data_IF_351183798699
#
_entry.id   IF_351183798699
#
_cell.length_a   1.000
_cell.length_b   1.000
_cell.length_c   1.000
_cell.angle_alpha   90.00
_cell.angle_beta   90.00
_cell.angle_gamma   90.00
#
_symmetry.space_group_name_H-M   'P 1'
#
loop_
_entity.id
_entity.type
_entity.pdbx_description
1 polymer ?
#
# COMPACT_ATOMS: atom_id res chain seq x y z
N UNK A 1 5.84 1.83 -20.75
CA UNK A 1 6.28 1.86 -19.21
C UNK A 1 7.17 0.63 -19.73
N UNK A 2 8.19 0.12 -19.13
CA UNK A 2 9.40 -0.81 -18.86
C UNK A 2 9.62 -1.14 -17.63
N UNK A 3 9.80 -2.36 -17.23
CA UNK A 3 10.20 -2.92 -15.88
C UNK A 3 10.38 -4.28 -16.01
N UNK A 4 11.47 -4.43 -14.55
CA UNK A 4 12.30 -5.95 -14.81
C UNK A 4 11.40 -7.06 -14.10
N UNK A 5 10.60 -6.40 -12.99
CA UNK A 5 9.45 -6.88 -11.93
C UNK A 5 8.38 -6.56 -11.67
N UNK A 6 7.66 -7.29 -10.88
CA UNK A 6 6.60 -6.82 -10.35
C UNK A 6 6.97 -5.91 -9.08
N UNK A 7 8.11 -5.70 -8.15
CA UNK A 7 8.19 -4.29 -7.38
C UNK A 7 8.53 -3.79 -7.54
N UNK A 8 9.65 -4.06 -9.01
CA UNK A 8 10.21 -2.57 -10.07
C UNK A 8 8.80 -1.85 -10.53
N UNK A 9 7.99 -2.38 -11.19
CA UNK A 9 6.91 -2.00 -11.31
C UNK A 9 5.97 -1.31 -10.34
N UNK A 10 5.42 -1.71 -8.92
CA UNK A 10 4.79 -0.78 -8.26
C UNK A 10 5.74 0.08 -7.54
N UNK A 11 6.81 0.08 -7.77
CA UNK A 11 7.81 1.32 -7.60
C UNK A 11 8.13 3.07 -8.19
N UNK A 12 7.44 2.50 -9.60
CA UNK A 12 7.36 3.75 -10.56
C UNK A 12 6.74 4.86 -10.02
N UNK A 13 7.22 5.96 -10.21
CA UNK A 13 6.46 7.26 -10.01
C UNK A 13 5.12 7.48 -10.93
N UNK A 14 5.04 7.17 -12.51
CA UNK A 14 4.42 6.72 -13.40
C UNK A 14 2.86 5.90 -12.84
N UNK A 15 3.54 4.91 -12.06
CA UNK A 15 2.43 4.13 -11.94
C UNK A 15 1.69 4.34 -10.41
N UNK A 16 2.53 4.94 -9.62
CA UNK A 16 1.98 6.17 -8.41
C UNK A 16 1.01 7.09 -8.95
N UNK A 17 1.22 8.00 -10.09
CA UNK A 17 0.70 9.27 -11.26
C UNK A 17 -0.88 8.56 -11.84
N UNK A 18 -0.72 7.71 -11.98
CA UNK A 18 -1.83 6.97 -12.82
C UNK A 18 -2.80 6.74 -11.99
N UNK A 19 -2.25 5.72 -10.55
CA UNK A 19 -3.03 5.41 -9.53
C UNK A 19 -3.81 6.28 -8.58
N UNK A 20 -3.20 7.57 -8.93
CA UNK A 20 -3.07 8.78 -8.06
C UNK A 20 -4.25 9.45 -8.66
N UNK A 21 -4.53 9.49 -10.04
CA UNK A 21 -5.46 10.27 -10.05
C UNK A 21 -7.04 8.88 -10.89
N UNK A 22 -6.89 8.04 -10.78
CA UNK A 22 -7.75 7.33 -10.64
C UNK A 22 -8.44 7.04 -9.32
N UNK A 23 -7.78 6.92 -8.61
CA UNK A 23 -7.82 7.20 -6.79
C UNK A 23 -8.56 8.32 -6.54
N UNK A 24 -8.26 10.17 -7.15
CA UNK A 24 -8.94 11.04 -7.01
C UNK A 24 -10.13 11.32 -7.95
N UNK A 25 -10.31 10.74 -9.23
CA UNK A 25 -11.87 10.47 -9.72
C UNK A 25 -13.03 9.49 -9.47
N UNK A 26 -12.43 8.52 -8.15
CA UNK A 26 -13.24 8.16 -7.57
C UNK A 26 -13.74 8.92 -6.43
N UNK A 27 -12.69 9.43 -5.65
CA UNK A 27 -12.43 10.39 -4.22
C UNK A 27 -13.76 11.24 -4.90
N UNK A 28 -13.68 11.73 -6.13
CA UNK A 28 -14.75 12.83 -6.40
C UNK A 28 -15.98 12.70 -6.23
N UNK A 29 -16.55 11.32 -6.09
CA UNK A 29 -18.16 10.56 -6.57
C UNK A 29 -18.18 9.96 -4.98
N UNK A 30 -17.30 10.44 -4.10
CA UNK A 30 -17.68 9.96 -2.58
C UNK A 30 -17.53 11.06 -1.30
N UNK A 31 -18.69 10.98 -0.62
CA UNK A 31 -18.52 11.38 0.24
C UNK A 31 -17.09 11.60 1.49
N UNK A 32 -17.29 12.97 1.63
CA UNK A 32 -15.69 12.78 2.51
C UNK A 32 -14.86 12.01 3.51
N UNK A 33 -16.08 11.51 4.23
CA UNK A 33 -15.71 10.23 5.63
C UNK A 33 -15.06 9.08 4.02
N UNK A 34 -15.38 9.19 3.36
CA UNK A 34 -15.55 7.89 2.72
C UNK A 34 -14.05 7.78 1.70
N UNK A 35 -13.74 8.91 1.44
CA UNK A 35 -12.46 9.21 0.45
C UNK A 35 -11.01 8.89 0.98
N UNK A 36 -10.36 7.94 -0.05
CA UNK A 36 -9.07 7.49 0.16
C UNK A 36 -8.31 8.57 0.10
N UNK A 37 -7.45 9.41 1.68
CA UNK A 37 -6.14 10.11 1.81
C UNK A 37 -5.27 9.87 1.22
N UNK A 38 -4.48 8.74 1.34
CA UNK A 38 -2.87 8.49 1.81
C UNK A 38 -3.44 6.95 0.84
N UNK A 39 -2.76 6.26 0.08
CA UNK A 39 -2.20 5.04 -0.53
C UNK A 39 -0.80 4.56 -0.18
N UNK A 40 -0.59 3.32 -0.54
CA UNK A 40 0.88 2.51 -1.44
C UNK A 40 0.38 1.64 -2.17
N UNK A 41 1.41 1.51 -2.34
CA UNK A 41 1.61 -0.03 -3.69
C UNK A 41 2.84 -0.89 -3.15
N UNK A 42 1.91 -1.75 -2.48
CA UNK A 42 2.80 -3.19 -2.46
C UNK A 42 4.07 -3.58 -3.31
N UNK A 43 5.02 -3.94 -2.07
CA UNK A 43 5.99 -4.28 -3.42
C UNK A 43 5.80 -6.16 -3.63
N UNK A 44 4.58 -6.97 -3.61
CA UNK A 44 4.11 -7.88 -3.79
C UNK A 44 2.86 -8.24 -4.23
N UNK A 45 2.33 -8.91 -5.08
CA UNK A 45 0.52 -9.29 -4.85
C UNK A 45 0.28 -10.10 -3.37
N UNK A 46 -0.88 -9.82 -3.20
CA UNK A 46 -1.44 -10.61 -2.38
C UNK A 46 -1.96 -12.06 -2.77
N UNK A 47 -1.52 -13.35 -1.97
CA UNK A 47 -1.56 -14.66 -2.42
C UNK A 47 -2.43 -15.42 -1.37
N UNK A 48 -3.61 -16.43 -1.96
CA UNK A 48 -4.41 -17.41 -1.08
C UNK A 48 -3.17 -18.21 -0.81
N UNK A 49 -2.04 -18.80 -0.86
CA UNK A 49 -1.42 -19.42 -0.69
C UNK A 49 -0.62 -19.17 0.72
N UNK A 50 -0.35 -17.88 0.85
CA UNK A 50 0.27 -16.96 1.74
C UNK A 50 -0.53 -17.06 2.94
N UNK A 51 -1.95 -17.64 2.68
CA UNK A 51 -3.09 -17.01 3.51
C UNK A 51 -3.82 -15.93 3.84
N UNK A 52 -3.18 -14.66 2.69
CA UNK A 52 -3.90 -13.10 2.83
C UNK A 52 -4.90 -13.01 2.15
N UNK A 53 -5.26 -13.80 0.78
CA UNK A 53 -6.43 -13.97 0.57
C UNK A 53 -7.41 -15.14 0.84
N UNK A 54 -8.82 -15.18 0.46
CA UNK A 54 -9.66 -16.48 0.47
C UNK A 54 -8.77 -16.69 -0.96
N UNK A 55 -9.36 -18.50 -1.39
CA UNK A 55 -9.39 -19.08 -2.70
C UNK A 55 -9.74 -17.99 -3.41
N UNK A 56 -11.24 -17.21 -2.96
CA UNK A 56 -12.14 -16.96 -3.79
C UNK A 56 -11.58 -15.13 -3.60
N UNK A 57 -10.60 -14.71 -3.64
CA UNK A 57 -9.72 -13.78 -3.37
C UNK A 57 -10.70 -12.24 -2.20
N UNK A 58 -11.18 -12.82 -1.70
CA UNK A 58 -11.41 -11.80 -0.67
C UNK A 58 -9.87 -12.25 0.57
N UNK A 59 -9.66 -10.49 0.83
CA UNK A 59 -8.77 -10.18 1.93
C UNK A 59 -9.22 -10.61 3.61
N UNK A 60 -8.19 -11.56 3.86
CA UNK A 60 -8.24 -11.98 5.22
C UNK A 60 -7.76 -10.74 6.17
N UNK A 61 -8.19 -9.50 6.44
CA UNK A 61 -7.79 -8.61 7.50
C UNK A 61 -7.06 -9.03 8.30
N UNK A 62 -7.52 -10.01 9.40
CA UNK A 62 -6.60 -10.45 10.43
C UNK A 62 -4.83 -10.64 10.10
N UNK A 63 -4.79 -11.42 8.87
CA UNK A 63 -3.78 -11.30 8.50
C UNK A 63 -2.75 -10.62 7.90
N UNK A 64 -3.59 -9.85 7.01
CA UNK A 64 -3.08 -8.80 6.58
C UNK A 64 -2.62 -7.19 7.98
N UNK A 65 -3.79 -7.24 8.71
CA UNK A 65 -3.28 -6.21 10.12
C UNK A 65 -2.15 -7.05 10.72
N UNK A 66 -1.36 -8.31 11.18
CA UNK A 66 -0.81 -8.94 11.52
C UNK A 66 1.09 -8.42 10.67
N UNK A 67 0.62 -9.05 9.11
CA UNK A 67 2.01 -9.21 8.12
C UNK A 67 2.39 -7.52 7.81
N UNK A 68 1.46 -6.79 8.30
CA UNK A 68 1.62 -5.43 7.10
C UNK A 68 1.39 -3.97 8.32
N UNK A 69 1.43 -4.46 9.50
CA UNK A 69 1.01 -3.79 10.71
C UNK A 69 1.73 -2.21 10.57
N UNK A 70 3.12 -2.50 10.43
CA UNK A 70 4.15 -1.14 10.12
C UNK A 70 3.90 -0.17 8.78
N UNK A 71 2.96 -0.79 8.00
CA UNK A 71 2.40 -0.26 6.42
C UNK A 71 1.49 0.42 6.86
N UNK A 72 0.66 -0.16 8.18
CA UNK A 72 -0.69 0.49 7.95
C UNK A 72 -0.58 1.63 9.17
N UNK A 73 0.38 1.26 10.04
CA UNK A 73 0.79 2.65 11.35
C UNK A 73 1.47 3.60 10.11
N UNK A 74 2.45 3.63 9.61
CA UNK A 74 2.78 4.48 8.35
C UNK A 74 1.93 5.28 7.46
N UNK A 75 0.79 4.41 7.43
CA UNK A 75 -0.31 5.56 6.60
C UNK A 75 -0.91 6.02 7.29
N UNK A 76 -1.66 6.06 8.50
CA UNK A 76 -2.09 6.60 9.24
C UNK A 76 -1.26 7.63 10.24
N UNK A 77 0.61 7.99 9.93
CA UNK A 77 1.40 8.69 10.43
C UNK A 77 1.81 9.92 9.31
N UNK A 78 2.52 10.42 9.59
CA UNK A 78 2.98 11.66 9.10
C UNK A 78 4.34 11.71 8.16
N UNK A 79 4.59 10.70 7.82
CA UNK A 79 5.73 9.81 6.82
C UNK A 79 5.32 9.73 5.90
N UNK A 80 6.42 10.08 4.74
CA UNK A 80 6.21 9.66 3.51
C UNK A 80 6.70 8.76 2.60
N UNK A 81 7.23 7.48 3.37
CA UNK A 81 7.51 6.26 3.36
C UNK A 81 7.72 5.57 4.22
N UNK A 82 6.84 4.27 3.76
CA UNK A 82 6.76 2.98 4.38
C UNK A 82 7.78 1.90 4.69
N UNK A 83 8.57 1.72 5.56
CA UNK A 83 9.46 0.31 5.85
C UNK A 83 8.57 -0.85 6.09
N UNK A 84 9.16 -2.25 5.27
CA UNK A 84 8.69 -3.48 5.46
C UNK A 84 9.83 -3.96 5.85
N UNK A 85 10.57 -4.92 6.74
CA UNK A 85 11.12 -5.65 7.06
C UNK A 85 10.70 -7.20 7.30
N UNK A 86 10.15 -8.11 6.42
CA UNK A 86 9.38 -9.42 6.54
C UNK A 86 10.07 -10.38 6.04
N UNK A 87 9.82 -11.60 6.22
CA UNK A 87 10.32 -13.09 5.78
C UNK A 87 8.86 -13.16 4.92
N UNK A 88 9.31 -13.63 3.62
CA UNK A 88 8.80 -13.83 2.56
C UNK A 88 8.68 -14.83 2.09
N UNK A 89 7.90 -15.99 1.60
CA UNK A 89 7.78 -16.97 1.30
C UNK A 89 7.79 -16.20 -0.79
N UNK A 90 9.12 -16.61 -1.34
CA UNK A 90 8.94 -16.75 -2.49
C UNK A 90 8.53 -17.73 -3.39
N UNK A 91 8.09 -17.23 -4.59
CA UNK A 91 7.42 -18.16 -5.49
C UNK A 91 8.12 -19.71 -5.63
N UNK A 92 8.89 -19.61 -5.50
CA UNK A 92 9.76 -21.14 -5.58
C UNK A 92 9.49 -21.92 -4.56
N UNK A 93 9.02 -21.13 -3.45
CA UNK A 93 9.02 -21.77 -1.78
C UNK A 93 10.27 -21.48 -0.93
N UNK A 94 11.06 -21.07 -1.98
CA UNK A 94 12.33 -20.16 -0.78
C UNK A 94 11.78 -18.96 0.60
N UNK A 95 12.30 -19.16 1.73
CA UNK A 95 11.62 -18.08 2.38
C UNK A 95 13.12 -17.52 2.60
N UNK A 96 13.18 -15.99 2.11
CA UNK A 96 13.84 -14.82 2.66
C UNK A 96 13.54 -13.83 3.43
N UNK A 97 14.20 -12.79 3.65
CA UNK A 97 13.79 -11.18 3.76
C UNK A 97 13.62 -10.46 3.21
N UNK A 98 12.75 -9.75 2.81
CA UNK A 98 12.53 -8.26 1.93
C UNK A 98 12.46 -7.17 2.87
N UNK A 99 13.65 -6.35 2.34
CA UNK A 99 13.40 -5.14 3.03
C UNK A 99 12.85 -4.11 1.74
N UNK A 100 11.74 -3.71 1.67
CA UNK A 100 11.03 -3.05 1.06
C UNK A 100 10.44 -1.33 1.26
N UNK A 101 10.74 -0.66 0.76
CA UNK A 101 10.55 0.87 1.14
C UNK A 101 8.93 1.18 0.15
N UNK A 102 8.05 1.48 0.40
CA UNK A 102 6.67 1.86 -0.17
C UNK A 102 6.71 3.21 0.19
N UNK A 103 6.38 4.11 -1.04
CA UNK A 103 6.52 5.39 -1.36
C UNK A 103 4.66 5.55 -0.83
N UNK A 104 4.33 6.83 0.37
CA UNK A 104 3.02 7.28 0.40
C UNK A 104 2.58 7.96 -0.14
N UNK A 105 1.28 8.03 -1.42
CA UNK A 105 1.09 8.78 -1.82
C UNK A 105 0.35 9.24 -1.42
N UNK A 106 0.24 10.99 -0.90
CA UNK A 106 -0.84 11.83 -0.40
C UNK A 106 -2.09 12.17 -1.66
N UNK A 107 -3.73 11.67 -1.60
CA UNK A 107 -4.41 12.29 -2.67
C UNK A 107 -5.28 13.59 -2.12
N UNK A 108 -5.54 13.68 -1.15
CA UNK A 108 -6.30 15.13 -0.70
C UNK A 108 -5.00 15.73 0.09
N UNK A 109 -4.20 16.61 -0.73
CA UNK A 109 -3.33 18.00 0.04
C UNK A 109 -4.20 18.79 0.50
N UNK A 110 -5.11 18.71 1.35
CA UNK A 110 -6.03 19.41 1.50
C UNK A 110 -6.46 19.66 2.98
N UNK A 111 -5.87 18.49 4.24
CA UNK A 111 -5.90 18.24 5.78
C UNK A 111 -4.90 17.96 6.04
N UNK A 112 -3.80 18.17 5.73
CA UNK A 112 -2.15 18.17 6.50
C UNK A 112 -2.61 19.03 7.96
N UNK A 113 -3.36 20.10 8.05
CA UNK A 113 -3.38 21.40 8.55
C UNK A 113 -3.85 20.88 10.61
N UNK A 114 -4.99 19.80 10.45
CA UNK A 114 -5.83 20.21 11.31
C UNK A 114 -4.95 19.24 12.72
N UNK A 115 -3.79 18.61 13.04
CA UNK A 115 -3.24 18.14 13.73
C UNK A 115 -1.70 18.79 14.59
N UNK A 116 -1.46 20.57 14.41
CA UNK A 116 -1.32 21.28 15.10
C UNK A 116 -2.29 22.49 15.98
N UNK A 117 -2.66 21.83 16.85
CA UNK A 117 -3.12 22.84 17.61
C UNK A 117 -4.38 21.86 18.71
N UNK A 118 -3.42 21.30 19.96
CA UNK A 118 -3.70 21.19 21.43
C UNK A 118 -2.87 20.98 22.04
#
# INVERSE_FOLDING_TARGET
>A
IAFSSYTDLAGQQQVYDLLGREVAQVNASLPEAQRIRKFLLLYKELDADDGELTRTRKVRRSVISERYGPLIEALYSGVDTAHLDAEVTFEDGRKGRVKADMRIQAVDAGSADIRKAS
#
